data_IF_660209825914
#
_entry.id   IF_660209825914
#
_cell.length_a   1.000
_cell.length_b   1.000
_cell.length_c   1.000
_cell.angle_alpha   90.00
_cell.angle_beta   90.00
_cell.angle_gamma   90.00
#
_symmetry.space_group_name_H-M   'P 1'
#
loop_
_entity.id
_entity.type
_entity.pdbx_description
1 polymer ?
#
# COMPACT_ATOMS: atom_id res chain seq x y z
N UNK A 1 -0.92 -10.89 1.39
CA UNK A 1 -2.18 -9.56 1.35
C UNK A 1 -1.28 -8.10 1.20
N UNK A 2 -1.53 -7.39 0.54
CA UNK A 2 -0.71 -5.97 0.54
C UNK A 2 -0.31 -5.52 1.48
N UNK A 3 -0.98 -4.86 2.85
CA UNK A 3 -0.45 -4.63 4.01
C UNK A 3 0.75 -5.45 4.96
N UNK A 4 0.63 -6.95 4.60
CA UNK A 4 1.08 -7.85 5.70
C UNK A 4 2.58 -8.16 4.84
N UNK A 5 3.21 -7.16 3.59
CA UNK A 5 4.32 -6.71 3.23
C UNK A 5 5.35 -6.66 4.57
N UNK A 6 4.96 -5.68 5.33
CA UNK A 6 5.92 -5.38 6.47
C UNK A 6 6.36 -6.62 7.35
N UNK A 7 5.36 -7.92 7.49
CA UNK A 7 5.20 -8.88 8.07
C UNK A 7 6.59 -10.33 7.54
N UNK A 8 7.01 -9.99 6.21
CA UNK A 8 7.85 -10.52 5.20
C UNK A 8 9.36 -9.89 5.17
N UNK A 9 9.44 -8.88 6.12
CA UNK A 9 10.78 -7.83 5.22
C UNK A 9 11.51 -7.38 6.94
N UNK A 10 12.24 -7.13 7.28
CA UNK A 10 13.35 -6.80 8.48
C UNK A 10 13.38 -4.97 8.27
N UNK A 11 12.96 -4.52 7.08
CA UNK A 11 13.89 -3.37 7.03
C UNK A 11 12.26 -2.55 7.16
N UNK A 12 11.58 -1.36 7.84
CA UNK A 12 10.49 -0.63 7.92
C UNK A 12 10.93 0.43 7.46
N UNK A 13 11.56 0.58 6.78
CA UNK A 13 11.91 1.81 5.88
C UNK A 13 10.85 2.55 4.54
N UNK A 14 10.63 3.26 4.69
CA UNK A 14 9.35 3.88 3.47
C UNK A 14 10.18 3.01 2.27
N UNK A 15 11.63 3.79 1.63
CA UNK A 15 11.85 2.91 0.04
C UNK A 15 11.72 1.38 0.02
N UNK A 16 12.03 0.66 1.45
CA UNK A 16 11.95 -0.89 1.56
C UNK A 16 10.33 -1.24 1.37
N UNK A 17 9.59 -0.54 2.20
CA UNK A 17 8.49 -1.07 2.22
C UNK A 17 7.29 -0.79 0.74
N UNK A 18 8.16 -0.11 0.56
CA UNK A 18 7.41 0.32 -1.08
C UNK A 18 7.65 -0.39 -2.09
N UNK A 19 9.21 -1.11 -2.05
CA UNK A 19 9.70 -2.04 -2.77
C UNK A 19 9.35 -3.56 -2.54
N UNK A 20 8.68 -3.70 -0.93
CA UNK A 20 7.80 -4.62 -1.09
C UNK A 20 6.88 -4.90 -1.42
N UNK A 21 6.10 -3.64 -1.54
CA UNK A 21 4.61 -3.76 -2.42
C UNK A 21 5.24 -3.93 -3.58
N UNK A 22 5.97 -3.51 -4.40
CA UNK A 22 6.04 -3.58 -5.52
C UNK A 22 6.79 -4.86 -6.05
N UNK A 23 7.09 -5.71 -5.25
CA UNK A 23 7.71 -7.32 -5.34
C UNK A 23 6.14 -8.07 -5.55
N UNK A 24 5.35 -7.70 -4.36
CA UNK A 24 4.22 -8.77 -4.38
C UNK A 24 3.44 -8.54 -5.28
N UNK A 25 3.34 -7.31 -5.82
CA UNK A 25 2.35 -6.44 -7.15
C UNK A 25 2.72 -7.47 -8.35
N UNK A 26 4.20 -7.55 -8.47
CA UNK A 26 5.02 -7.95 -9.49
C UNK A 26 4.80 -9.83 -9.58
N UNK A 27 4.92 -10.18 -8.36
CA UNK A 27 4.59 -11.28 -8.28
C UNK A 27 3.38 -12.19 -8.99
N UNK A 28 2.14 -11.09 -8.51
CA UNK A 28 0.61 -11.54 -8.76
C UNK A 28 0.69 -11.37 -10.40
N UNK A 29 1.33 -10.39 -11.12
CA UNK A 29 1.39 -10.30 -12.38
C UNK A 29 2.38 -11.56 -13.41
N UNK A 30 3.29 -11.82 -12.72
CA UNK A 30 3.96 -12.83 -13.17
C UNK A 30 3.29 -14.28 -13.03
N UNK A 31 2.62 -14.19 -12.37
CA UNK A 31 1.65 -15.56 -12.54
C UNK A 31 0.25 -15.21 -13.38
N UNK A 32 -0.43 -14.62 -13.00
CA UNK A 32 -1.56 -14.31 -14.34
C UNK A 32 -1.12 -13.78 -15.40
N UNK A 33 0.02 -13.29 -15.98
CA UNK A 33 0.17 -12.27 -17.01
C UNK A 33 -0.29 -10.82 -17.50
N UNK A 34 0.29 -10.14 -17.70
CA UNK A 34 -0.17 -8.42 -18.44
C UNK A 34 -1.56 -8.55 -19.15
N UNK A 35 -1.33 -9.17 -19.83
CA UNK A 35 -2.60 -9.86 -20.56
C UNK A 35 -3.97 -9.85 -19.86
N UNK A 36 -3.85 -10.67 -18.90
CA UNK A 36 -4.85 -11.29 -18.26
C UNK A 36 -5.36 -9.81 -16.97
N UNK A 37 -3.92 -9.06 -16.54
CA UNK A 37 -4.74 -8.23 -15.89
C UNK A 37 -4.74 -7.19 -15.87
N UNK A 38 -4.57 -6.40 -17.66
CA UNK A 38 -5.43 -5.30 -18.22
C UNK A 38 -6.88 -6.15 -18.73
N UNK A 39 -7.16 -7.24 -18.93
CA UNK A 39 -8.35 -7.67 -19.36
C UNK A 39 -9.66 -7.51 -17.89
N UNK A 40 -8.64 -7.81 -17.00
CA UNK A 40 -9.57 -8.19 -15.34
C UNK A 40 -10.00 -6.73 -14.78
N UNK A 41 -8.99 -5.94 -15.09
CA UNK A 41 -8.51 -4.59 -14.53
C UNK A 41 -9.24 -3.60 -15.30
N UNK A 42 -9.52 -2.00 -14.50
CA UNK A 42 -9.88 -0.89 -15.56
C UNK A 42 -8.96 0.05 -15.79
N UNK A 43 -7.38 -0.85 -15.47
CA UNK A 43 -6.26 -0.07 -15.50
C UNK A 43 -5.17 -0.66 -17.02
N UNK A 44 -4.86 0.84 -17.14
CA UNK A 44 -3.99 0.84 -18.92
C UNK A 44 -3.08 0.18 -18.93
N UNK A 45 -2.97 -0.64 -20.44
CA UNK A 45 -1.66 -1.43 -20.30
C UNK A 45 -0.07 -0.94 -19.49
N UNK A 46 -0.05 0.33 -19.72
CA UNK A 46 0.78 1.46 -19.90
C UNK A 46 1.21 1.31 -18.12
N UNK A 47 -0.05 1.41 -16.96
CA UNK A 47 0.02 1.20 -15.82
C UNK A 47 0.36 -0.41 -15.52
N UNK A 48 0.05 -1.37 -16.20
CA UNK A 48 0.47 -2.66 -15.62
C UNK A 48 1.51 -3.14 -15.95
N UNK A 49 2.26 -2.63 -17.47
CA UNK A 49 3.38 -2.23 -17.62
C UNK A 49 4.66 -1.98 -16.67
N UNK A 50 3.98 -0.59 -16.17
CA UNK A 50 5.09 -0.12 -15.16
C UNK A 50 4.96 -0.56 -14.16
N UNK A 51 3.85 -1.09 -13.48
CA UNK A 51 4.12 -1.89 -12.22
C UNK A 51 5.40 -3.26 -12.58
N UNK A 52 5.00 -3.97 -13.80
CA UNK A 52 5.64 -4.95 -13.88
C UNK A 52 7.14 -5.19 -13.93
N UNK A 53 7.42 -3.91 -14.19
CA UNK A 53 8.99 -2.85 -14.07
C UNK A 53 9.36 -2.68 -12.84
N UNK A 54 8.23 -2.62 -11.41
CA UNK A 54 8.18 -2.14 -10.14
C UNK A 54 8.48 -1.00 -10.16
N UNK A 55 8.01 -0.50 -11.21
CA UNK A 55 7.43 1.49 -11.15
C UNK A 55 6.26 1.49 -10.46
N UNK A 56 5.85 1.44 -9.09
CA UNK A 56 4.81 1.57 -8.18
C UNK A 56 4.66 2.52 -7.37
N UNK A 57 5.77 4.10 -7.46
CA UNK A 57 5.69 5.21 -6.80
C UNK A 57 4.65 5.79 -6.50
N UNK A 58 3.83 5.86 -7.83
CA UNK A 58 2.36 6.98 -8.06
C UNK A 58 1.40 6.07 -8.18
N UNK A 59 1.52 4.96 -7.70
CA UNK A 59 0.40 3.98 -8.16
C UNK A 59 -0.34 4.06 -7.01
N UNK A 60 -1.68 4.26 -6.69
CA UNK A 60 -2.90 4.64 -5.91
C UNK A 60 -3.00 3.26 -4.94
N UNK A 61 -3.46 3.23 -3.99
CA UNK A 61 -3.80 1.89 -2.84
C UNK A 61 -5.24 1.45 -3.99
N UNK A 62 -6.13 2.36 -4.32
CA UNK A 62 -7.36 1.44 -5.37
C UNK A 62 -6.70 0.62 -6.55
N UNK A 63 -5.84 1.25 -7.04
CA UNK A 63 -4.85 0.26 -8.46
C UNK A 63 -4.07 -0.73 -7.85
N UNK A 64 -3.37 -0.49 -6.49
CA UNK A 64 -2.71 -1.39 -6.56
C UNK A 64 -3.54 -2.63 -6.00
N UNK A 65 -4.78 -2.38 -5.30
CA UNK A 65 -5.94 -3.16 -4.50
C UNK A 65 -6.56 -3.97 -6.17
N UNK A 66 -6.80 -3.34 -7.14
CA UNK A 66 -7.10 -4.28 -8.30
C UNK A 66 -6.09 -5.41 -8.73
N UNK A 67 -4.75 -5.06 -9.07
CA UNK A 67 -3.88 -5.90 -9.25
C UNK A 67 -3.96 -7.61 -7.96
N UNK A 68 -3.35 -6.32 -6.65
CA UNK A 68 -3.54 -7.81 -5.90
C UNK A 68 -4.66 -8.13 -5.81
N UNK A 69 -5.84 -8.33 -6.33
CA UNK A 69 -6.90 -9.08 -5.85
C UNK A 69 -6.60 -10.04 -7.15
N UNK A 70 -6.15 -9.88 -8.77
CA UNK A 70 -5.91 -10.94 -9.52
C UNK A 70 -5.29 -12.18 -8.65
N UNK A 71 -4.39 -12.52 -7.72
CA UNK A 71 -4.24 -13.77 -6.68
C UNK A 71 -5.62 -14.29 -6.66
N UNK A 72 -5.60 -15.69 -6.79
CA UNK A 72 -6.84 -16.49 -6.68
C UNK A 72 -6.98 -16.74 -5.43
N UNK A 73 -5.86 -16.52 -4.48
CA UNK A 73 -6.06 -16.89 -2.92
C UNK A 73 -6.56 -15.03 -1.89
N UNK A 74 -6.37 -13.81 -2.63
CA UNK A 74 -6.68 -12.84 -2.67
C UNK A 74 -7.99 -12.65 -2.42
N UNK A 75 -8.38 -11.62 -1.31
CA UNK A 75 -10.24 -11.22 -1.37
C UNK A 75 -10.08 -10.28 -2.66
N UNK A 76 -11.33 -10.29 -2.75
CA UNK A 76 -11.80 -8.54 -4.17
C UNK A 76 -11.14 -7.06 -3.53
N UNK A 77 -11.21 -6.63 -4.72
CA UNK A 77 -10.21 -5.24 -4.37
C UNK A 77 -10.91 -4.21 -3.19
N UNK A 78 -11.96 -4.17 -3.43
CA UNK A 78 -12.44 -3.47 -2.57
C UNK A 78 -12.36 -4.07 -0.70
N UNK A 79 -12.10 -5.04 -0.74
CA UNK A 79 -11.71 -6.03 0.36
C UNK A 79 -10.24 -5.46 0.87
N UNK A 80 -9.29 -5.44 0.12
CA UNK A 80 -7.66 -5.27 0.21
C UNK A 80 -7.81 -4.25 0.67
N UNK A 81 -8.50 -2.96 -0.16
CA UNK A 81 -8.41 -1.39 0.30
C UNK A 81 -9.02 -1.09 1.94
N UNK A 82 -10.07 -1.87 2.08
CA UNK A 82 -10.36 -1.81 3.45
C UNK A 82 -9.76 -2.63 4.47
N UNK A 83 -9.23 -3.82 4.38
CA UNK A 83 -7.92 -4.08 5.25
C UNK A 83 -7.05 -3.60 5.08
N UNK A 84 -6.31 -2.90 3.97
CA UNK A 84 -5.05 -1.91 4.51
C UNK A 84 -5.05 -0.91 5.71
N UNK A 85 -6.71 -0.12 5.09
CA UNK A 85 -6.73 0.88 6.10
C UNK A 85 -7.59 0.55 7.49
N UNK A 86 -8.15 -0.88 7.44
CA UNK A 86 -7.70 -0.96 8.64
C UNK A 86 -6.51 -1.82 9.96
N UNK A 87 -5.78 -2.13 8.74
CA UNK A 87 -4.49 -2.28 9.40
C UNK A 87 -3.58 -0.96 9.92
N UNK A 88 -3.34 0.03 9.26
CA UNK A 88 -2.94 1.03 9.47
C UNK A 88 -3.59 1.60 11.03
N UNK A 89 -5.34 1.69 11.05
CA UNK A 89 -5.51 2.44 12.26
C UNK A 89 -5.81 1.11 13.51
N UNK A 90 -5.50 -0.01 13.25
CA UNK A 90 -5.18 -0.79 14.38
C UNK A 90 -3.70 -0.72 14.83
N UNK A 91 -2.74 -0.21 13.91
CA UNK A 91 -1.33 -0.17 13.79
C UNK A 91 -1.28 1.33 14.91
N UNK A 92 -2.11 2.27 14.36
CA UNK A 92 -1.80 3.44 15.07
C UNK A 92 -2.49 3.55 16.72
N UNK A 93 -3.24 2.43 17.19
CA UNK A 93 -4.14 2.31 18.05
C UNK A 93 -2.74 1.66 18.64
N UNK A 94 -2.56 0.52 18.32
CA UNK A 94 -1.49 -0.32 19.29
C UNK A 94 -0.17 0.81 19.19
N UNK A 95 0.22 1.31 18.72
CA UNK A 95 1.24 1.98 19.06
C UNK A 95 1.60 3.29 19.57
N UNK A 96 -0.16 3.77 19.67
CA UNK A 96 -0.13 4.59 20.82
C UNK A 96 0.21 6.27 19.98
N UNK A 97 -0.58 6.15 18.56
CA UNK A 97 -0.02 7.67 17.73
C UNK A 97 -1.24 7.83 17.04
N UNK A 98 -1.44 9.05 16.78
CA UNK A 98 -2.44 10.22 16.42
C UNK A 98 -2.07 10.42 14.63
N UNK A 99 -2.33 11.18 14.09
CA UNK A 99 -2.48 11.72 12.93
C UNK A 99 -0.89 12.57 13.16
N UNK A 100 -1.34 13.48 14.12
CA UNK A 100 -0.40 14.78 13.82
C UNK A 100 1.32 14.01 14.13
N UNK A 101 0.80 13.11 15.55
CA UNK A 101 2.63 12.46 15.55
C UNK A 101 2.95 11.88 14.40
N UNK A 102 1.92 11.26 13.35
CA UNK A 102 2.53 10.53 12.16
C UNK A 102 2.81 11.33 11.08
N UNK A 103 1.99 12.93 11.22
CA UNK A 103 2.04 13.47 10.27
C UNK A 103 4.00 14.05 10.35
N UNK A 104 4.16 14.37 11.62
CA UNK A 104 5.16 15.16 11.96
C UNK A 104 6.77 14.19 11.92
N UNK A 105 6.87 12.65 11.55
CA UNK A 105 7.67 12.01 11.64
C UNK A 105 7.31 11.75 9.82
N UNK A 106 7.02 11.81 9.13
CA UNK A 106 6.16 11.97 7.63
C UNK A 106 7.83 12.10 6.92
N UNK A 107 7.84 11.06 5.76
CA UNK A 107 9.21 11.45 4.70
C UNK A 107 8.22 12.08 3.93
N UNK A 108 7.13 12.02 3.30
CA UNK A 108 6.11 13.01 2.32
C UNK A 108 5.38 13.81 3.17
N UNK A 109 5.07 14.58 2.35
CA UNK A 109 3.94 16.38 2.87
C UNK A 109 2.86 16.16 2.73
N UNK A 110 2.37 15.49 4.18
CA UNK A 110 1.03 15.36 4.28
C UNK A 110 0.93 15.87 5.46
N UNK A 111 -0.37 16.80 6.16
CA UNK A 111 -0.87 17.42 7.17
C UNK A 111 -1.46 16.13 8.18
N UNK A 112 -1.93 16.15 9.59
CA UNK A 112 -2.61 15.46 10.35
C UNK A 112 -3.87 15.34 9.55
N UNK A 113 -4.72 16.01 8.89
CA UNK A 113 -5.83 15.99 8.30
C UNK A 113 -5.89 15.25 7.43
N UNK A 114 -4.46 15.45 6.42
CA UNK A 114 -4.47 14.94 5.33
C UNK A 114 -4.42 13.24 5.43
N UNK A 115 -3.22 13.00 6.72
CA UNK A 115 -2.97 11.54 7.30
C UNK A 115 -4.88 10.92 7.35
N UNK A 116 -5.16 11.64 8.35
CA UNK A 116 -6.50 10.91 8.56
C UNK A 116 -7.36 10.75 7.37
N UNK A 117 -7.50 11.72 6.67
CA UNK A 117 -8.52 11.81 5.45
C UNK A 117 -8.20 10.37 4.77
N UNK A 118 -6.77 10.24 4.15
CA UNK A 118 -6.07 8.88 3.66
C UNK A 118 -6.60 7.62 4.03
N UNK A 119 -6.38 7.09 5.30
CA UNK A 119 -7.13 6.85 6.47
C UNK A 119 -8.14 5.81 6.25
N UNK A 120 -9.11 7.07 6.51
CA UNK A 120 -10.44 6.72 6.49
C UNK A 120 -10.77 6.91 4.59
N UNK A 121 -10.45 7.17 4.05
CA UNK A 121 -10.11 6.60 2.43
C UNK A 121 -11.30 7.80 1.78
N UNK A 122 -11.38 9.28 2.07
CA UNK A 122 -11.26 10.36 2.05
C UNK A 122 -10.90 10.57 1.02
N UNK A 123 -9.51 10.49 0.61
CA UNK A 123 -8.76 10.91 -0.24
C UNK A 123 -7.85 9.28 -0.76
N UNK A 124 -7.25 9.86 -2.03
CA UNK A 124 -6.42 8.55 -2.87
C UNK A 124 -5.16 8.55 -1.62
N UNK A 125 -4.19 7.79 -1.73
CA UNK A 125 -3.39 7.21 -1.45
C UNK A 125 -2.36 6.40 -2.28
N UNK A 126 -1.14 7.15 -2.79
CA UNK A 126 -0.52 6.22 -3.06
C UNK A 126 0.52 5.56 -2.76
N UNK A 127 1.14 4.84 -2.69
CA UNK A 127 1.87 3.41 -2.06
C UNK A 127 3.24 4.07 -1.53
N UNK A 128 3.62 5.12 -2.48
CA UNK A 128 4.99 6.06 -1.84
C UNK A 128 3.85 6.83 -0.43
N UNK A 129 2.91 7.35 -0.03
CA UNK A 129 2.33 7.58 0.76
C UNK A 129 1.88 6.41 2.05
N UNK A 130 1.50 5.42 0.99
CA UNK A 130 1.00 4.39 2.00
C UNK A 130 2.25 3.75 2.67
N UNK A 131 3.50 3.64 2.08
CA UNK A 131 4.85 3.24 3.05
C UNK A 131 5.27 3.92 3.85
N UNK A 132 5.44 5.23 3.69
CA UNK A 132 5.68 6.57 4.33
C UNK A 132 4.71 6.41 6.16
N UNK A 133 3.47 6.17 5.77
CA UNK A 133 2.92 5.94 7.28
C UNK A 133 2.63 4.79 7.46
N UNK A 134 3.11 3.60 7.21
CA UNK A 134 3.11 2.25 7.36
C UNK A 134 4.05 2.46 8.33
N UNK A 135 5.38 2.65 7.58
CA UNK A 135 6.62 2.92 7.61
C UNK A 135 6.80 3.89 9.56
N UNK A 136 6.19 4.55 9.59
CA UNK A 136 6.50 5.55 10.92
C UNK A 136 5.60 4.48 12.05
N UNK A 137 4.58 3.79 11.34
CA UNK A 137 3.84 3.34 12.85
C UNK A 137 4.56 1.92 12.81
N UNK A 138 5.11 1.20 12.01
CA UNK A 138 6.04 -0.24 11.98
C UNK A 138 7.17 0.39 13.10
N UNK A 139 7.95 0.97 12.86
CA UNK A 139 8.72 1.25 13.55
C UNK A 139 8.90 2.11 14.93
N UNK A 140 6.90 2.67 15.26
CA UNK A 140 6.88 2.65 16.84
C UNK A 140 6.84 1.55 17.32
N UNK A 141 6.18 0.37 16.66
CA UNK A 141 5.85 -0.54 16.84
C UNK A 141 6.93 -1.69 17.38
N UNK A 142 7.96 -1.50 16.54
CA UNK A 142 9.22 -1.71 17.07
C UNK A 142 9.89 -1.79 18.07
N UNK A 143 9.78 -0.19 18.61
CA UNK A 143 10.30 1.04 19.72
C UNK A 143 10.38 0.00 21.20
#
# INVERSE_FOLDING_TARGET
MLHTVADDTDNHAPDSLLAAYGSHLRTVLDAVGVDTAVAETDLDRATIEAVADGEVATLTLTEAAAIAALDGDAPDAEAVVLETRDHLLMGMTTAVLDVDAIAAELTVDLTGQEVQQAIEGRIEMSLTELAAIQSVIEQRLEA
#
